data_IF_945480979017
#
_entry.id   IF_945480979017
#
_cell.length_a   1.000
_cell.length_b   1.000
_cell.length_c   1.000
_cell.angle_alpha   90.00
_cell.angle_beta   90.00
_cell.angle_gamma   90.00
#
_symmetry.space_group_name_H-M   'P 1'
#
loop_
_entity.id
_entity.type
_entity.pdbx_description
1 polymer ?
#
# COMPACT_ATOMS: atom_id res chain seq x y z
N UNK A 1 15.08 10.66 11.11
CA UNK A 1 13.89 9.65 10.54
C UNK A 1 14.95 9.19 9.30
N UNK A 2 15.34 9.78 8.06
CA UNK A 2 16.13 8.78 7.18
C UNK A 2 17.12 8.75 7.26
N UNK A 3 17.63 8.58 8.71
CA UNK A 3 19.33 7.40 8.86
C UNK A 3 18.33 6.59 9.58
N UNK A 4 17.29 6.40 9.52
CA UNK A 4 16.55 5.30 10.24
C UNK A 4 16.46 4.01 9.21
N UNK A 5 15.72 5.54 8.29
CA UNK A 5 15.25 4.20 7.05
C UNK A 5 16.27 3.35 6.30
N UNK A 6 17.24 4.47 6.33
CA UNK A 6 18.81 3.56 5.60
C UNK A 6 19.34 2.61 6.10
N UNK A 7 18.93 2.06 7.61
CA UNK A 7 19.40 1.27 8.05
C UNK A 7 18.16 0.38 7.98
N UNK A 8 17.28 -0.12 7.88
CA UNK A 8 16.34 -0.95 7.00
C UNK A 8 17.09 -1.75 6.09
N UNK A 9 16.12 -3.17 6.21
CA UNK A 9 17.22 -3.99 5.11
C UNK A 9 16.23 -4.24 3.97
N UNK A 10 16.27 -2.86 3.32
CA UNK A 10 15.09 -3.59 2.43
C UNK A 10 15.05 -4.69 0.90
N UNK A 11 16.87 -4.96 0.91
CA UNK A 11 16.63 -6.55 0.17
C UNK A 11 16.06 -7.51 0.83
N UNK A 12 16.33 -7.73 2.28
CA UNK A 12 14.84 -8.80 2.90
C UNK A 12 13.75 -8.38 2.91
N UNK A 13 13.27 -7.22 3.13
CA UNK A 13 12.08 -7.05 2.60
C UNK A 13 11.33 -7.40 1.47
N UNK A 14 12.14 -6.99 0.55
CA UNK A 14 11.92 -7.11 -0.93
C UNK A 14 12.29 -8.35 -1.79
N UNK A 15 13.04 -9.58 -0.75
CA UNK A 15 12.97 -11.00 -1.06
C UNK A 15 11.70 -11.79 -0.48
N UNK A 16 10.98 -10.99 0.47
CA UNK A 16 10.01 -11.45 1.39
C UNK A 16 8.81 -11.25 1.04
N UNK A 17 8.85 -9.86 0.41
CA UNK A 17 7.40 -9.32 -0.40
C UNK A 17 7.39 -9.68 -1.48
N UNK A 18 8.23 -10.24 -2.50
CA UNK A 18 8.13 -10.74 -3.87
C UNK A 18 8.08 -11.85 -3.52
N UNK A 19 8.32 -13.17 -3.11
CA UNK A 19 7.75 -14.26 -2.47
C UNK A 19 5.91 -13.96 -2.70
N UNK A 20 5.45 -13.52 -1.57
CA UNK A 20 3.89 -13.08 -1.64
C UNK A 20 3.12 -12.15 -1.95
N UNK A 21 3.58 -11.14 -2.53
CA UNK A 21 2.73 -10.02 -3.23
C UNK A 21 3.65 -10.05 -4.87
N UNK A 22 4.63 -11.00 -5.46
CA UNK A 22 4.82 -10.91 -6.60
C UNK A 22 5.17 -9.39 -7.48
N UNK A 23 5.74 -8.52 -6.71
CA UNK A 23 5.45 -6.92 -6.85
C UNK A 23 7.13 -7.05 -8.21
N UNK A 24 7.48 -5.88 -8.89
CA UNK A 24 8.06 -5.51 -9.69
C UNK A 24 9.39 -4.98 -8.79
N UNK A 25 10.74 -5.79 -8.87
CA UNK A 25 11.57 -4.72 -8.23
C UNK A 25 11.75 -3.71 -8.49
N UNK A 26 11.52 -3.47 -9.93
CA UNK A 26 11.87 -1.65 -10.38
C UNK A 26 10.80 -0.93 -9.48
N UNK A 27 9.81 -1.01 -9.47
CA UNK A 27 8.69 -0.27 -9.08
C UNK A 27 8.73 -0.36 -7.59
N UNK A 28 9.55 -1.23 -6.81
CA UNK A 28 9.31 -0.99 -5.67
C UNK A 28 10.97 -0.53 -4.88
N UNK A 29 11.88 -0.44 -6.11
CA UNK A 29 12.92 0.54 -6.17
C UNK A 29 12.86 1.99 -6.00
N UNK A 30 11.96 2.61 -7.26
CA UNK A 30 11.69 3.43 -7.52
C UNK A 30 10.49 3.98 -6.20
N UNK A 31 9.47 3.28 -5.37
CA UNK A 31 8.85 3.66 -4.59
C UNK A 31 10.31 4.24 -2.86
N UNK A 32 10.90 3.05 -2.68
CA UNK A 32 11.69 3.17 -1.80
C UNK A 32 12.31 4.68 -1.98
N UNK A 33 13.41 5.27 -3.32
CA UNK A 33 13.76 6.36 -3.61
C UNK A 33 13.40 7.42 -3.48
N UNK A 34 12.30 7.12 -4.00
CA UNK A 34 11.14 8.69 -4.19
C UNK A 34 10.34 9.36 -2.60
N UNK A 35 10.59 8.11 -1.78
CA UNK A 35 9.68 8.04 -0.45
C UNK A 35 11.41 9.09 0.53
N UNK A 36 12.44 8.38 0.26
CA UNK A 36 13.35 8.62 0.67
C UNK A 36 13.79 9.95 0.34
N UNK A 37 13.69 10.27 -0.41
CA UNK A 37 13.07 11.84 -1.54
C UNK A 37 12.60 12.77 -0.37
N UNK A 38 11.48 12.45 0.11
CA UNK A 38 10.29 13.02 0.32
C UNK A 38 10.82 12.93 1.92
N UNK A 39 10.89 12.25 2.39
CA UNK A 39 11.76 12.43 3.95
C UNK A 39 12.74 13.46 3.85
N UNK A 40 13.75 13.96 2.99
CA UNK A 40 14.83 14.73 3.06
C UNK A 40 14.08 16.24 2.93
N UNK A 41 12.96 16.65 2.16
CA UNK A 41 12.48 17.61 1.65
C UNK A 41 11.83 18.37 3.30
N UNK A 42 12.11 20.05 2.54
CA UNK A 42 11.92 21.00 3.63
C UNK A 42 10.55 21.60 3.67
N UNK A 43 9.50 21.25 4.32
CA UNK A 43 8.10 21.72 4.03
C UNK A 43 7.07 20.72 3.07
N UNK A 44 7.39 19.24 3.44
CA UNK A 44 6.57 18.53 2.27
C UNK A 44 5.16 18.74 2.42
N UNK A 45 4.31 19.50 3.44
CA UNK A 45 2.43 19.18 4.11
C UNK A 45 1.93 18.62 1.98
N UNK A 46 2.21 19.10 0.72
CA UNK A 46 1.50 19.72 0.09
C UNK A 46 2.09 18.09 -1.05
N UNK A 47 3.55 17.65 -0.45
CA UNK A 47 4.07 16.90 -1.74
C UNK A 47 3.50 15.41 -1.06
N UNK A 48 3.46 15.23 0.14
CA UNK A 48 2.77 13.97 1.06
C UNK A 48 1.57 13.45 0.16
N UNK A 49 0.62 14.24 -0.20
CA UNK A 49 -0.82 13.69 -0.55
C UNK A 49 0.18 13.35 -2.15
N UNK A 50 0.52 14.16 -3.10
CA UNK A 50 0.57 13.99 -4.55
C UNK A 50 1.84 12.69 -4.47
N UNK A 51 2.31 12.54 -3.51
CA UNK A 51 3.35 11.19 -3.30
C UNK A 51 3.17 9.97 -3.56
N UNK A 52 1.23 9.82 -2.56
CA UNK A 52 0.56 9.07 -2.80
C UNK A 52 -0.46 8.71 -3.84
N UNK A 53 -0.69 9.63 -4.45
CA UNK A 53 -1.15 9.69 -6.09
C UNK A 53 -0.59 8.79 -7.05
N UNK A 54 0.90 9.68 -6.82
CA UNK A 54 2.29 8.90 -8.15
C UNK A 54 2.14 7.72 -7.51
N UNK A 55 2.19 6.93 -6.41
CA UNK A 55 1.98 5.27 -5.95
C UNK A 55 1.38 4.85 -6.72
N UNK A 56 -0.11 5.30 -6.44
CA UNK A 56 -1.38 4.70 -7.42
C UNK A 56 -0.95 4.71 -8.73
N UNK A 57 -0.56 5.68 -9.57
CA UNK A 57 -0.04 5.95 -10.54
C UNK A 57 0.96 5.01 -11.27
N UNK A 58 1.78 4.67 -10.19
CA UNK A 58 2.59 3.64 -10.40
C UNK A 58 2.04 2.26 -10.20
N UNK A 59 1.44 1.79 -9.68
CA UNK A 59 1.05 0.38 -9.37
C UNK A 59 0.64 -0.07 -9.46
N UNK A 60 -1.12 0.74 -9.82
CA UNK A 60 -2.67 0.32 -10.09
C UNK A 60 -2.75 0.35 -11.70
N UNK A 61 -2.67 -0.85 -12.36
CA UNK A 61 -3.21 -1.52 -13.49
C UNK A 61 -4.41 -0.85 -13.91
N UNK A 62 -5.05 -0.81 -13.09
CA UNK A 62 -7.05 -0.60 -13.60
C UNK A 62 -7.22 -0.07 -12.37
N UNK A 63 -8.78 1.11 -12.74
CA UNK A 63 -9.12 1.12 -11.66
C UNK A 63 -10.64 0.20 -11.32
N UNK A 64 -10.19 -0.65 -11.20
CA UNK A 64 -11.12 -1.59 -10.90
C UNK A 64 -10.87 -2.28 -9.57
N UNK A 65 -12.28 -2.90 -9.07
CA UNK A 65 -12.28 -3.27 -7.31
C UNK A 65 -11.04 -4.10 -7.11
N UNK A 66 -11.02 -5.26 -8.47
CA UNK A 66 -10.02 -6.49 -8.05
C UNK A 66 -8.49 -6.15 -7.79
N UNK A 67 -8.54 -4.95 -8.97
CA UNK A 67 -6.58 -4.60 -9.06
C UNK A 67 -6.43 -3.15 -7.93
N UNK A 68 -7.26 -2.48 -7.41
CA UNK A 68 -7.53 -1.76 -6.13
C UNK A 68 -7.23 -2.49 -4.95
N UNK A 69 -7.85 -3.76 -4.97
CA UNK A 69 -8.16 -4.91 -3.73
C UNK A 69 -6.76 -5.29 -3.46
N UNK A 70 -5.86 -5.78 -4.65
CA UNK A 70 -4.89 -6.12 -4.93
C UNK A 70 -3.26 -4.98 -4.34
N UNK A 71 -3.67 -4.13 -4.89
CA UNK A 71 -2.53 -2.89 -4.49
C UNK A 71 -2.91 -3.06 -3.45
N UNK A 72 -3.94 -2.66 -2.27
CA UNK A 72 -3.77 -2.33 -0.94
C UNK A 72 -3.74 -3.35 -0.15
N UNK A 73 -3.64 -4.75 -0.45
CA UNK A 73 -3.01 -6.09 0.36
C UNK A 73 -1.55 -5.93 0.25
N UNK A 74 -0.82 -5.74 -0.86
CA UNK A 74 0.28 -5.68 -1.10
C UNK A 74 1.07 -4.75 -0.57
N UNK A 75 0.29 -3.16 -0.97
CA UNK A 75 1.03 -2.29 0.36
C UNK A 75 0.74 -2.35 1.68
N UNK A 76 -0.33 -2.70 2.06
CA UNK A 76 -0.43 -3.49 3.81
C UNK A 76 0.82 -4.87 3.83
N UNK A 77 1.02 -5.34 2.83
CA UNK A 77 1.74 -6.68 3.35
C UNK A 77 4.02 -5.79 3.59
N UNK A 78 3.91 -4.64 1.97
CA UNK A 78 5.12 -4.36 2.17
C UNK A 78 5.68 -3.39 3.51
N UNK A 79 4.58 -2.32 3.85
CA UNK A 79 4.87 -1.73 4.84
C UNK A 79 5.18 -2.27 6.41
N UNK A 80 4.19 -3.79 6.27
CA UNK A 80 4.45 -4.04 7.47
C UNK A 80 5.59 -5.01 7.44
N UNK A 81 6.00 -5.16 6.51
CA UNK A 81 7.89 -5.89 6.72
C UNK A 81 8.51 -4.82 7.02
N UNK A 82 8.62 -3.27 6.54
CA UNK A 82 9.89 -2.14 6.44
C UNK A 82 8.98 -1.70 8.46
N UNK A 83 7.89 -1.45 8.73
CA UNK A 83 7.90 -1.44 10.51
C UNK A 83 8.02 -2.03 11.14
N UNK A 84 7.91 -3.57 10.94
CA UNK A 84 8.68 -4.56 11.57
C UNK A 84 10.12 -4.60 11.70
N UNK A 85 10.84 -4.55 10.76
CA UNK A 85 12.34 -4.22 10.46
C UNK A 85 12.58 -2.99 11.76
N UNK A 86 12.01 -1.41 11.38
CA UNK A 86 12.34 -0.84 11.96
C UNK A 86 12.18 -0.63 13.81
N UNK A 87 10.84 -1.88 14.15
CA UNK A 87 10.80 -2.27 15.41
C UNK A 87 12.30 -3.36 15.67
N UNK A 88 12.70 -4.09 15.27
CA UNK A 88 13.44 -4.86 15.75
C UNK A 88 14.93 -3.88 15.84
N UNK A 89 15.40 -3.08 15.00
CA UNK A 89 16.02 -2.51 15.08
C UNK A 89 16.26 -0.84 16.32
N UNK A 90 14.99 -1.03 16.66
CA UNK A 90 14.20 0.10 17.79
C UNK A 90 15.02 1.51 17.48
N UNK A 91 14.49 1.97 16.11
CA UNK A 91 14.40 2.85 15.26
C UNK A 91 14.16 3.95 16.09
N UNK A 92 14.63 4.85 16.72
CA UNK A 92 14.52 6.67 17.58
C UNK A 92 13.47 6.99 17.14
N UNK A 93 13.17 6.85 15.68
CA UNK A 93 12.15 7.43 15.09
C UNK A 93 10.86 6.62 14.52
N UNK A 94 10.97 5.51 15.14
CA UNK A 94 10.03 4.16 14.99
C UNK A 94 8.48 5.03 14.98
N UNK A 95 8.05 5.71 15.93
CA UNK A 95 7.02 6.58 16.59
C UNK A 95 6.43 7.44 15.31
N UNK A 96 7.30 8.12 14.80
CA UNK A 96 7.08 9.22 13.30
C UNK A 96 6.41 8.29 12.19
N UNK A 97 7.57 6.90 12.05
CA UNK A 97 7.21 5.88 11.00
C UNK A 97 5.72 5.50 11.14
N UNK A 98 5.41 5.17 12.40
CA UNK A 98 4.32 4.66 12.78
C UNK A 98 3.20 5.32 12.22
N UNK A 99 3.07 6.88 12.74
CA UNK A 99 2.16 7.87 12.26
C UNK A 99 2.01 8.00 10.66
N UNK A 100 2.84 7.81 10.09
CA UNK A 100 2.93 7.96 8.43
C UNK A 100 2.51 7.08 7.94
N UNK A 101 2.73 6.12 8.28
CA UNK A 101 2.23 4.71 8.26
C UNK A 101 0.74 4.73 8.54
N UNK A 102 -0.19 4.76 9.56
CA UNK A 102 -1.18 5.16 9.40
C UNK A 102 -2.29 6.32 8.75
N UNK A 103 -1.95 7.16 8.72
CA UNK A 103 -2.11 8.29 7.43
C UNK A 103 -2.20 7.40 6.22
N UNK A 104 -1.05 7.02 5.88
CA UNK A 104 -1.30 7.00 4.32
C UNK A 104 -2.03 5.29 3.76
N UNK A 105 -2.18 4.68 5.02
CA UNK A 105 -3.24 3.95 4.84
C UNK A 105 -4.86 4.62 4.67
N UNK A 106 -5.19 5.19 5.72
CA UNK A 106 -6.35 6.01 5.18
C UNK A 106 -6.29 6.68 4.03
N UNK A 107 -5.22 7.73 3.73
CA UNK A 107 -5.10 8.12 2.34
C UNK A 107 -5.51 7.59 1.37
N UNK A 108 -4.59 6.35 0.68
CA UNK A 108 -4.10 5.50 -0.25
C UNK A 108 -5.76 4.91 -0.03
N UNK A 109 -6.30 4.68 1.02
CA UNK A 109 -7.49 4.17 0.33
C UNK A 109 -8.70 5.02 0.31
N UNK A 110 -8.55 6.46 0.77
CA UNK A 110 -9.89 7.36 0.20
C UNK A 110 -9.29 7.09 -1.69
N UNK A 111 -7.89 7.13 -1.83
CA UNK A 111 -8.01 7.72 -3.38
C UNK A 111 -8.16 6.91 -3.82
N UNK A 112 -7.96 5.25 -3.56
CA UNK A 112 -8.31 4.20 -4.13
C UNK A 112 -9.87 4.38 -4.61
N UNK A 113 -10.27 4.38 -3.14
CA UNK A 113 -12.20 4.26 -3.29
C UNK A 113 -12.36 5.30 -4.63
N UNK A 114 -11.92 6.73 -4.31
CA UNK A 114 -12.41 7.81 -5.50
C UNK A 114 -11.94 7.42 -6.81
N UNK A 115 -10.63 6.72 -7.36
CA UNK A 115 -10.75 5.83 -8.85
C UNK A 115 -11.66 5.11 -8.62
N UNK A 116 -11.55 3.78 -8.57
CA UNK A 116 -12.84 3.22 -8.34
C UNK A 116 -13.94 3.34 -8.52
N UNK A 117 -14.69 4.01 -7.96
CA UNK A 117 -15.90 4.81 -8.07
C UNK A 117 -16.08 5.31 -9.46
N UNK A 118 -14.79 6.61 -9.20
CA UNK A 118 -14.84 7.30 -10.77
C UNK A 118 -15.27 6.73 -12.07
N UNK A 119 -14.33 5.09 -12.14
CA UNK A 119 -14.12 4.22 -13.08
C UNK A 119 -15.30 3.55 -13.41
N UNK A 120 -16.17 3.23 -12.27
CA UNK A 120 -17.84 2.48 -12.24
C UNK A 120 -18.40 3.28 -12.16
N UNK A 121 -18.46 4.09 -11.99
CA UNK A 121 -19.76 5.19 -12.12
C UNK A 121 -20.55 5.04 -11.07
N UNK A 122 -19.97 4.42 -9.97
CA UNK A 122 -20.91 4.27 -8.52
C UNK A 122 -20.13 5.20 -7.80
N UNK A 123 -21.07 5.03 -6.37
CA UNK A 123 -20.70 5.79 -5.20
C UNK A 123 -18.92 4.70 -4.83
N UNK A 124 -18.42 5.58 -3.70
CA UNK A 124 -17.41 4.99 -2.77
C UNK A 124 -18.01 4.03 -2.29
N UNK A 125 -19.31 4.23 -1.17
CA UNK A 125 -20.03 3.54 -0.77
C UNK A 125 -20.21 2.15 -1.16
N UNK A 126 -20.86 2.13 -2.71
CA UNK A 126 -21.68 1.15 -3.37
C UNK A 126 -19.98 0.37 -3.99
N UNK A 127 -19.26 0.76 -4.03
CA UNK A 127 -17.85 -0.37 -4.88
C UNK A 127 -17.68 -0.98 -3.34
N UNK A 128 -17.75 -0.47 -2.07
CA UNK A 128 -17.21 -0.92 -1.25
C UNK A 128 -18.33 -2.26 -0.54
N UNK A 129 -19.30 -2.09 -0.78
CA UNK A 129 -20.50 -3.23 -0.80
C UNK A 129 -20.11 -4.43 -1.55
N UNK A 130 -19.80 -3.94 -2.83
CA UNK A 130 -19.87 -4.65 -3.69
C UNK A 130 -18.12 -5.85 -3.66
N UNK A 131 -16.98 -5.42 -3.26
CA UNK A 131 -15.71 -5.88 -2.61
C UNK A 131 -16.10 -7.08 -1.56
N UNK A 132 -17.03 -6.30 -0.60
CA UNK A 132 -17.31 -7.19 0.68
C UNK A 132 -18.75 -8.38 -0.03
N UNK A 133 -19.40 -8.04 -0.86
CA UNK A 133 -20.24 -8.96 -1.39
C UNK A 133 -19.59 -10.17 -2.22
N UNK A 134 -18.56 -9.88 -2.72
CA UNK A 134 -17.46 -10.91 -3.76
C UNK A 134 -16.87 -11.48 -2.99
N UNK A 135 -16.37 -11.29 -1.68
CA UNK A 135 -15.68 -11.92 -1.35
C UNK A 135 -16.98 -13.11 -0.08
N UNK A 136 -17.88 -12.71 -0.03
CA UNK A 136 -18.61 -13.76 0.40
C UNK A 136 -19.07 -14.59 -0.84
N UNK A 137 -19.31 -14.09 -1.76
CA UNK A 137 -19.61 -15.36 -3.28
C UNK A 137 -18.77 -16.13 -2.77
N UNK A 138 -17.23 -16.01 -3.31
CA UNK A 138 -16.21 -16.75 -3.33
C UNK A 138 -16.15 -18.18 -2.01
N UNK A 139 -16.11 -17.65 -0.91
CA UNK A 139 -16.57 -18.16 0.24
C UNK A 139 -17.74 -19.55 0.07
N UNK A 140 -18.47 -19.12 -0.45
CA UNK A 140 -19.80 -19.81 -0.80
C UNK A 140 -19.96 -21.33 -2.11
N UNK A 141 -19.25 -20.74 -3.10
CA UNK A 141 -18.88 -21.24 -4.10
C UNK A 141 -17.34 -22.40 -3.76
N UNK A 142 -16.42 -22.51 -3.27
CA UNK A 142 -15.48 -23.27 -2.26
C UNK A 142 -15.98 -24.01 -1.88
N UNK A 143 -16.97 -23.66 -1.13
CA UNK A 143 -18.06 -24.88 0.01
C UNK A 143 -18.75 -25.80 -0.98
N UNK A 144 -19.63 -25.36 -2.36
CA UNK A 144 -20.33 -25.87 -2.63
C UNK A 144 -19.77 -27.10 -4.01
N UNK A 145 -18.33 -26.93 -3.94
CA UNK A 145 -17.73 -27.77 -5.02
C UNK A 145 -16.87 -28.64 -4.17
N UNK A 146 -17.14 -28.83 -2.70
CA UNK A 146 -16.31 -29.58 -2.05
C UNK A 146 -17.79 -30.66 -1.18
N UNK A 147 -19.31 -30.65 -1.73
CA UNK A 147 -19.99 -31.60 -1.41
C UNK A 147 -20.79 -32.20 -2.23
#
# INVERSE_FOLDING_TARGET
MINDLNRVDFKNVQEQASWVCQCDDEVVEQIEQSFKLLLQETNPFDKWGVWCEQILDLCLTDDDVRSATQFFFKWGFYSSLVMRDLTLRSASSFGSFHLIRLLYDEYIFYLIEHRVAKATGKTPLQVLGEARSMRTRSLVDVNAEHN
#
